data_IF_195145602266
#
_entry.id   IF_195145602266
#
_cell.length_a   1.000
_cell.length_b   1.000
_cell.length_c   1.000
_cell.angle_alpha   90.00
_cell.angle_beta   90.00
_cell.angle_gamma   90.00
#
_symmetry.space_group_name_H-M   'P 1'
#
loop_
_entity.id
_entity.type
_entity.pdbx_description
1 polymer ?
#
# COMPACT_ATOMS: atom_id res chain seq x y z
N UNK A 1 7.86 -9.39 18.93
CA UNK A 1 7.00 -10.76 17.83
C UNK A 1 8.50 -11.54 16.90
N UNK A 2 7.97 -12.97 17.03
CA UNK A 2 9.52 -13.35 16.17
C UNK A 2 9.41 -13.21 15.02
N UNK A 3 10.95 -13.03 14.13
CA UNK A 3 10.72 -12.49 12.58
C UNK A 3 10.15 -13.20 11.78
N UNK A 4 9.61 -14.51 12.11
CA UNK A 4 8.59 -15.32 11.37
C UNK A 4 7.11 -14.93 11.19
N UNK A 5 6.82 -14.68 12.27
CA UNK A 5 5.46 -13.86 12.80
C UNK A 5 5.33 -13.06 12.55
N UNK A 6 6.32 -11.86 12.23
CA UNK A 6 6.61 -10.34 11.74
C UNK A 6 6.22 -11.12 10.16
N UNK A 7 6.88 -11.45 9.72
CA UNK A 7 6.75 -11.83 7.93
C UNK A 7 5.69 -12.66 7.48
N UNK A 8 5.09 -13.12 8.05
CA UNK A 8 3.25 -13.64 7.93
C UNK A 8 2.65 -12.71 8.23
N UNK A 9 3.12 -12.17 9.51
CA UNK A 9 1.88 -10.73 9.25
C UNK A 9 1.98 -10.01 8.47
N UNK A 10 3.04 -9.37 8.14
CA UNK A 10 3.71 -8.66 7.16
C UNK A 10 2.98 -8.91 5.36
N UNK A 11 2.95 -10.48 5.20
CA UNK A 11 2.93 -11.08 4.03
C UNK A 11 1.32 -10.76 3.88
N UNK A 12 0.41 -11.24 5.35
CA UNK A 12 -0.79 -11.39 4.97
C UNK A 12 -1.49 -9.98 4.64
N UNK A 13 -1.06 -8.52 5.39
CA UNK A 13 -1.17 -7.37 5.00
C UNK A 13 -0.98 -6.89 3.71
N UNK A 14 0.21 -7.24 3.40
CA UNK A 14 0.62 -6.64 1.84
C UNK A 14 -0.13 -7.61 0.76
N UNK A 15 -0.73 -8.61 1.05
CA UNK A 15 -1.79 -9.59 0.14
C UNK A 15 -2.80 -8.58 -0.11
N UNK A 16 -3.42 -8.65 1.42
CA UNK A 16 -4.43 -8.11 1.24
C UNK A 16 -4.55 -6.56 0.49
N UNK A 17 -3.92 -5.93 0.80
CA UNK A 17 -3.50 -4.23 0.43
C UNK A 17 -3.19 -4.18 -0.96
N UNK A 18 -2.25 -5.23 -1.65
CA UNK A 18 -2.05 -4.64 -3.03
C UNK A 18 -3.76 -5.18 -3.43
N UNK A 19 -4.25 -6.17 -3.22
CA UNK A 19 -5.65 -7.02 -4.11
C UNK A 19 -6.67 -5.54 -3.56
N UNK A 20 -6.32 -5.23 -2.43
CA UNK A 20 -8.37 -4.15 -2.16
C UNK A 20 -7.29 -2.69 -2.74
N UNK A 21 -6.22 -2.34 -2.26
CA UNK A 21 -5.93 -0.63 -3.45
C UNK A 21 -5.77 -0.68 -4.86
N UNK A 22 -5.88 -1.93 -5.40
CA UNK A 22 -5.70 -2.22 -6.92
C UNK A 22 -7.20 -2.17 -7.30
N UNK A 23 -7.93 -2.57 -6.61
CA UNK A 23 -9.73 -2.52 -6.98
C UNK A 23 -10.33 -0.91 -6.74
N UNK A 24 -9.44 0.30 -6.25
CA UNK A 24 -10.11 1.36 -5.79
C UNK A 24 -10.21 1.83 -7.00
N UNK A 25 -9.88 2.23 -7.76
CA UNK A 25 -10.13 2.94 -9.34
C UNK A 25 -11.51 2.38 -10.07
N UNK A 26 -11.68 0.98 -9.60
CA UNK A 26 -13.00 0.34 -9.86
C UNK A 26 -14.15 0.96 -9.18
N UNK A 27 -13.91 0.52 -7.62
CA UNK A 27 -14.72 0.87 -6.84
C UNK A 27 -15.23 2.73 -6.92
N UNK A 28 -14.42 3.26 -7.10
CA UNK A 28 -14.11 4.54 -7.51
C UNK A 28 -15.20 4.98 -8.45
N UNK A 29 -15.48 3.91 -9.38
CA UNK A 29 -16.27 4.51 -10.94
C UNK A 29 -17.25 3.93 -10.04
N UNK A 30 -17.77 2.90 -10.02
CA UNK A 30 -18.84 2.61 -9.03
C UNK A 30 -19.44 3.45 -8.20
N UNK A 31 -18.78 3.91 -7.58
CA UNK A 31 -19.52 5.33 -6.52
C UNK A 31 -19.82 6.25 -7.33
N UNK A 32 -18.69 6.41 -8.01
CA UNK A 32 -18.87 8.00 -8.96
C UNK A 32 -20.17 7.83 -9.72
N UNK A 33 -20.57 6.83 -10.46
CA UNK A 33 -21.76 6.40 -11.44
C UNK A 33 -23.03 6.42 -10.94
N UNK A 34 -23.14 5.98 -9.52
CA UNK A 34 -23.98 5.75 -8.26
C UNK A 34 -24.31 7.20 -8.17
N UNK A 35 -23.41 7.92 -7.89
CA UNK A 35 -23.72 9.27 -7.26
C UNK A 35 -24.20 10.67 -8.61
N UNK A 36 -24.10 10.11 -9.52
CA UNK A 36 -24.08 10.98 -10.75
C UNK A 36 -22.49 11.77 -10.95
N UNK A 37 -21.26 11.81 -10.70
CA UNK A 37 -20.66 13.06 -10.03
C UNK A 37 -19.10 12.40 -11.14
N UNK A 38 -18.50 13.10 -11.54
CA UNK A 38 -17.80 13.52 -12.56
C UNK A 38 -16.54 14.38 -12.39
N UNK A 39 -14.98 14.24 -12.59
CA UNK A 39 -14.02 15.07 -12.74
C UNK A 39 -13.25 15.04 -11.79
N UNK A 40 -13.19 16.51 -11.04
CA UNK A 40 -12.64 16.15 -9.16
C UNK A 40 -13.32 16.01 -8.34
N UNK A 41 -14.46 15.76 -8.16
CA UNK A 41 -15.43 14.62 -7.38
C UNK A 41 -15.11 13.65 -7.26
N UNK A 42 -14.63 13.14 -8.21
CA UNK A 42 -14.29 11.38 -8.34
C UNK A 42 -12.95 11.42 -7.43
N UNK A 43 -12.37 12.57 -7.21
CA UNK A 43 -11.01 12.39 -6.72
C UNK A 43 -11.10 12.19 -5.40
N UNK A 44 -12.29 13.03 -4.84
CA UNK A 44 -12.65 12.90 -3.35
C UNK A 44 -13.29 11.07 -3.08
N UNK A 45 -14.02 11.30 -3.92
CA UNK A 45 -14.46 9.61 -3.65
C UNK A 45 -13.02 8.79 -3.72
N UNK A 46 -12.04 8.52 -4.25
CA UNK A 46 -10.94 7.70 -4.51
C UNK A 46 -10.17 8.23 -2.79
N UNK A 47 -9.79 9.74 -2.75
CA UNK A 47 -9.29 9.28 -1.20
C UNK A 47 -9.54 9.31 -0.35
N UNK A 48 -11.46 9.29 -0.40
CA UNK A 48 -12.48 9.08 1.42
C UNK A 48 -11.73 7.14 1.12
N UNK A 49 -12.08 6.78 0.55
CA UNK A 49 -12.06 5.30 -0.05
C UNK A 49 -10.39 4.85 -0.07
N UNK A 50 -9.38 5.26 0.33
CA UNK A 50 -8.14 5.37 0.74
C UNK A 50 -8.17 5.76 2.06
N UNK A 51 -8.47 6.53 2.50
CA UNK A 51 -8.26 7.01 3.88
C UNK A 51 -9.23 5.84 4.52
N UNK A 52 -10.45 5.18 4.53
CA UNK A 52 -10.94 4.35 5.05
C UNK A 52 -10.29 3.27 4.98
N UNK A 53 -9.71 2.68 3.98
CA UNK A 53 -8.37 1.44 3.85
C UNK A 53 -7.12 1.34 4.47
N UNK A 54 -7.11 2.68 4.44
CA UNK A 54 -5.77 2.83 5.68
C UNK A 54 -5.80 2.60 6.54
N UNK A 55 -7.16 3.14 7.41
CA UNK A 55 -7.82 3.51 8.67
C UNK A 55 -8.07 1.35 9.25
N UNK A 56 -8.38 0.91 8.12
CA UNK A 56 -8.98 -0.64 8.71
C UNK A 56 -7.34 -1.28 8.51
N UNK A 57 -6.81 -1.26 7.58
CA UNK A 57 -5.64 -1.70 7.59
C UNK A 57 -4.38 -1.25 8.81
N UNK A 58 -4.34 -0.15 8.91
CA UNK A 58 -3.67 0.37 10.60
C UNK A 58 -4.22 -1.06 11.32
N UNK A 59 -5.67 -1.10 11.87
CA UNK A 59 -6.08 -1.99 12.70
C UNK A 59 -6.03 -3.11 13.34
N UNK A 60 -5.59 -3.59 11.29
CA UNK A 60 -5.75 -5.15 11.51
C UNK A 60 -3.84 -5.19 11.50
N UNK A 61 -3.05 -4.27 11.01
CA UNK A 61 -1.87 -4.34 11.09
C UNK A 61 -1.14 -3.97 12.74
N UNK A 62 -1.65 -3.35 13.43
CA UNK A 62 -1.58 -3.83 14.92
C UNK A 62 -2.51 -4.92 15.86
N UNK A 63 -3.45 -5.68 15.37
CA UNK A 63 -3.96 -6.74 15.58
C UNK A 63 -3.18 -8.04 15.01
N UNK A 64 -2.38 -7.78 13.91
CA UNK A 64 -1.30 -8.57 13.42
C UNK A 64 0.40 -8.39 13.93
N UNK A 65 0.02 -7.44 15.15
CA UNK A 65 1.41 -7.23 16.22
C UNK A 65 2.04 -6.76 15.69
N UNK A 66 1.59 -5.27 14.62
CA UNK A 66 2.66 -4.03 14.18
C UNK A 66 2.90 -4.40 12.99
N UNK A 67 2.33 -5.64 12.20
CA UNK A 67 2.45 -5.71 10.70
C UNK A 67 2.66 -4.70 9.69
N UNK A 68 3.32 -4.70 8.50
CA UNK A 68 3.99 -3.25 8.03
C UNK A 68 3.17 -4.12 6.39
N UNK A 69 2.33 -3.40 5.51
CA UNK A 69 2.12 -3.71 4.03
C UNK A 69 3.44 -2.76 3.08
N UNK A 70 4.49 -2.20 4.03
CA UNK A 70 5.14 -1.65 2.51
C UNK A 70 6.35 -1.55 3.38
N UNK A 71 7.40 -2.12 2.60
CA UNK A 71 8.79 -2.31 3.29
C UNK A 71 9.35 -1.04 3.27
N UNK A 72 9.18 -0.19 2.42
CA UNK A 72 9.85 1.05 2.82
C UNK A 72 9.36 1.81 4.21
N UNK A 73 8.12 1.90 4.86
CA UNK A 73 7.84 1.64 5.90
C UNK A 73 9.03 1.13 7.13
N UNK A 74 9.24 0.01 7.08
CA UNK A 74 9.99 -0.86 7.73
C UNK A 74 11.50 -0.18 7.99
N UNK A 75 12.17 -0.06 6.23
CA UNK A 75 13.11 0.46 5.88
C UNK A 75 13.39 1.60 6.73
N UNK A 76 12.77 2.61 6.65
CA UNK A 76 12.59 4.04 7.02
C UNK A 76 12.94 4.32 8.77
N UNK A 77 11.82 3.55 9.54
CA UNK A 77 11.91 2.82 10.78
C UNK A 77 13.53 2.38 11.16
N UNK A 78 13.69 1.39 10.63
CA UNK A 78 15.08 0.99 10.75
C UNK A 78 16.01 1.70 10.69
N UNK A 79 15.95 2.59 9.42
CA UNK A 79 17.09 3.74 9.65
C UNK A 79 16.82 4.85 9.99
N UNK A 80 16.07 4.94 10.58
CA UNK A 80 15.78 6.07 11.61
C UNK A 80 16.49 5.27 13.01
N UNK A 81 16.76 4.53 13.48
CA UNK A 81 16.68 4.10 14.44
C UNK A 81 15.35 3.88 15.51
N UNK A 82 14.34 3.91 14.79
CA UNK A 82 13.39 3.90 15.14
C UNK A 82 12.26 2.63 15.15
N UNK A 83 12.18 1.33 16.29
CA UNK A 83 11.29 0.38 16.64
C UNK A 83 12.52 -0.55 16.52
N UNK A 84 11.56 -1.94 16.43
CA UNK A 84 12.80 -3.03 16.98
C UNK A 84 12.85 -4.18 16.08
N UNK A 85 12.94 -3.26 14.40
CA UNK A 85 13.67 -4.16 13.40
C UNK A 85 15.06 -4.26 13.08
N UNK A 86 15.43 -5.74 12.78
CA UNK A 86 16.93 -5.65 12.63
C UNK A 86 17.22 -6.12 10.88
N UNK A 87 18.08 -5.81 10.26
CA UNK A 87 18.71 -6.36 9.00
C UNK A 87 18.00 -7.77 8.82
N UNK A 88 18.49 -8.44 9.76
CA UNK A 88 17.66 -10.09 10.25
C UNK A 88 16.55 -10.14 10.16
N UNK A 89 15.44 -9.64 10.86
CA UNK A 89 14.19 -9.39 10.45
C UNK A 89 13.96 -8.80 9.51
N UNK A 90 14.22 -7.92 8.75
CA UNK A 90 14.08 -7.43 7.27
C UNK A 90 14.15 -8.71 6.08
N UNK A 91 15.24 -9.30 6.37
CA UNK A 91 15.87 -10.04 5.19
C UNK A 91 14.69 -11.24 5.13
N UNK A 92 14.15 -11.85 6.11
CA UNK A 92 12.60 -12.70 5.63
C UNK A 92 11.44 -11.58 5.81
N UNK A 93 11.34 -10.36 6.41
CA UNK A 93 10.10 -9.72 5.98
C UNK A 93 9.71 -9.38 4.71
N UNK A 94 10.60 -8.90 3.88
CA UNK A 94 10.55 -8.50 2.59
C UNK A 94 10.26 -9.25 1.79
N UNK A 95 11.12 -10.40 1.39
CA UNK A 95 11.07 -11.65 0.48
C UNK A 95 9.05 -11.56 0.80
N UNK A 96 8.91 -11.90 1.96
CA UNK A 96 7.41 -12.45 2.39
C UNK A 96 6.55 -11.52 1.84
N UNK A 97 6.09 -9.46 1.96
CA UNK A 97 5.81 -8.81 1.38
C UNK A 97 5.69 -9.15 -0.14
N UNK A 98 6.48 -9.22 -0.74
CA UNK A 98 6.65 -9.47 -2.09
C UNK A 98 5.82 -10.68 -2.66
N UNK A 99 6.60 -11.63 -2.24
CA UNK A 99 5.63 -12.74 -2.82
C UNK A 99 4.02 -12.76 -2.24
N UNK A 100 3.37 -12.08 -1.36
CA UNK A 100 2.53 -12.10 -1.17
C UNK A 100 1.82 -10.86 -1.77
N UNK A 101 2.55 -9.54 -1.91
CA UNK A 101 1.92 -8.78 -3.11
C UNK A 101 1.98 -9.32 -4.53
N UNK A 102 2.59 -10.26 -4.95
CA UNK A 102 2.53 -11.17 -6.07
C UNK A 102 1.28 -11.91 -6.00
N UNK A 103 0.90 -12.44 -5.30
CA UNK A 103 -0.48 -12.88 -4.68
C UNK A 103 -1.86 -12.07 -5.10
N UNK A 104 -1.84 -10.97 -4.03
CA UNK A 104 -2.64 -9.77 -4.68
C UNK A 104 -2.81 -9.50 -5.88
N UNK A 105 -1.92 -8.79 -6.40
CA UNK A 105 -2.00 -9.34 -7.80
C UNK A 105 -2.69 -9.93 -8.58
N UNK A 106 -1.87 -11.50 -8.53
CA UNK A 106 -2.74 -12.25 -9.50
C UNK A 106 -4.10 -12.78 -9.02
N UNK A 107 -4.35 -12.30 -7.91
CA UNK A 107 -6.12 -12.60 -7.45
C UNK A 107 -6.67 -11.54 -7.88
N UNK A 108 -6.56 -10.37 -7.53
CA UNK A 108 -7.01 -9.22 -8.54
C UNK A 108 -7.18 -9.38 -9.94
N UNK A 109 -6.60 -9.91 -10.62
CA UNK A 109 -6.51 -9.84 -11.77
C UNK A 109 -7.16 -11.00 -12.45
N UNK A 110 -7.73 -12.33 -11.51
CA UNK A 110 -8.81 -12.98 -11.62
C UNK A 110 -9.75 -12.68 -11.39
N UNK A 111 -10.30 -11.73 -10.21
CA UNK A 111 -11.57 -11.18 -9.74
C UNK A 111 -11.92 -10.27 -10.06
N UNK A 112 -11.14 -9.55 -10.98
CA UNK A 112 -11.71 -7.69 -11.88
C UNK A 112 -12.73 -8.67 -12.36
N UNK A 113 -14.10 -7.72 -12.47
CA UNK A 113 -15.11 -7.67 -13.78
C UNK A 113 -14.50 -7.37 -15.11
N UNK A 114 -14.65 -7.77 -15.75
CA UNK A 114 -14.15 -7.48 -17.60
C UNK A 114 -14.64 -5.67 -17.86
N UNK A 115 -15.21 -6.02 -17.08
CA UNK A 115 -16.10 -4.14 -17.66
C UNK A 115 -14.48 -3.38 -16.97
N UNK A 116 -13.97 -3.21 -15.72
CA UNK A 116 -13.31 -2.88 -15.33
C UNK A 116 -11.67 -3.54 -15.22
N UNK A 117 -11.56 -4.27 -15.76
CA UNK A 117 -10.40 -5.31 -15.86
C UNK A 117 -9.00 -4.54 -16.82
N UNK A 118 -9.73 -3.44 -17.62
CA UNK A 118 -8.50 -2.39 -17.75
C UNK A 118 -7.99 -1.42 -17.16
N UNK A 119 -8.62 -1.24 -15.88
CA UNK A 119 -8.60 -0.08 -14.68
C UNK A 119 -7.26 -0.73 -14.06
N UNK A 120 -6.97 -2.09 -14.22
CA UNK A 120 -5.61 -2.62 -13.41
C UNK A 120 -4.45 -2.27 -13.68
N UNK A 121 -3.88 -2.18 -14.92
CA UNK A 121 -2.70 -1.23 -15.47
C UNK A 121 -1.84 0.11 -15.07
N UNK A 122 -3.09 0.74 -14.47
CA UNK A 122 -2.85 2.30 -13.85
C UNK A 122 -2.34 2.94 -14.58
N UNK A 123 -1.81 4.38 -14.38
CA UNK A 123 -1.19 5.34 -15.30
C UNK A 123 -0.20 4.78 -15.42
N UNK A 124 0.21 4.28 -17.27
CA UNK A 124 1.44 4.79 -17.64
C UNK A 124 1.95 5.88 -17.15
N UNK A 125 3.19 5.35 -17.28
CA UNK A 125 4.26 6.52 -17.02
C UNK A 125 4.73 7.41 -18.21
N UNK A 126 4.24 8.59 -18.81
CA UNK A 126 4.60 8.79 -19.76
C UNK A 126 5.82 9.74 -19.42
N UNK A 127 6.54 9.69 -18.79
CA UNK A 127 7.85 10.40 -18.45
C UNK A 127 9.06 9.07 -18.73
N UNK A 128 9.96 9.68 -18.75
CA UNK A 128 11.45 8.69 -18.87
C UNK A 128 11.35 8.03 -17.57
N UNK A 129 12.54 6.88 -17.37
CA UNK A 129 12.09 6.19 -16.54
C UNK A 129 13.24 6.49 -15.13
N UNK A 130 14.12 7.81 -15.29
CA UNK A 130 14.72 8.93 -14.90
C UNK A 130 14.09 9.87 -14.25
N UNK A 131 12.95 9.96 -14.86
CA UNK A 131 11.79 11.24 -14.24
C UNK A 131 10.38 10.57 -13.07
N UNK A 132 10.59 9.00 -13.90
CA UNK A 132 9.80 8.46 -12.99
C UNK A 132 10.57 8.13 -11.44
N UNK A 133 12.23 7.70 -11.60
CA UNK A 133 12.38 7.28 -10.39
C UNK A 133 12.51 8.25 -9.72
N UNK A 134 12.58 10.04 -10.02
CA UNK A 134 12.82 11.08 -9.25
C UNK A 134 11.32 11.39 -8.50
N UNK A 135 10.54 11.11 -9.16
CA UNK A 135 9.17 11.24 -8.52
C UNK A 135 8.77 10.42 -8.12
N UNK A 136 8.89 9.38 -8.45
CA UNK A 136 8.71 8.16 -7.05
C UNK A 136 9.65 7.95 -5.97
N UNK A 137 10.99 8.78 -5.92
CA UNK A 137 11.74 8.70 -4.57
C UNK A 137 11.68 10.00 -3.92
N UNK A 138 11.30 10.95 -4.45
CA UNK A 138 10.95 12.32 -3.59
C UNK A 138 9.41 12.46 -2.85
N UNK A 139 8.41 11.43 -3.06
CA UNK A 139 7.46 11.17 -2.96
C UNK A 139 7.73 10.38 -1.69
N UNK A 140 8.29 9.27 -1.88
CA UNK A 140 8.93 8.18 -1.00
C UNK A 140 9.20 8.54 0.18
N UNK A 141 10.38 9.87 -0.21
CA UNK A 141 10.88 10.27 1.03
C UNK A 141 9.99 11.11 1.76
N UNK A 142 9.27 11.96 0.89
CA UNK A 142 8.48 12.82 1.98
C UNK A 142 7.59 12.23 2.73
N UNK A 143 7.25 11.14 2.07
CA UNK A 143 5.96 9.86 3.53
C UNK A 143 6.81 9.22 4.27
N UNK A 144 8.36 8.96 3.83
CA UNK A 144 8.76 8.30 4.97
C UNK A 144 9.47 9.25 6.23
N UNK A 145 9.34 10.28 5.75
CA UNK A 145 9.42 11.50 6.43
C UNK A 145 8.36 11.68 7.68
N UNK A 146 7.23 12.04 6.86
CA UNK A 146 5.82 12.47 7.39
C UNK A 146 5.51 11.39 8.35
N UNK A 147 5.77 10.41 8.12
CA UNK A 147 5.32 8.94 9.17
C UNK A 147 5.53 8.91 10.22
N UNK A 148 7.26 9.08 10.45
CA UNK A 148 7.79 8.99 12.11
C UNK A 148 7.32 10.14 12.88
N UNK A 149 7.14 11.16 11.87
CA UNK A 149 7.16 12.77 12.55
C UNK A 149 6.18 13.05 13.34
N UNK A 150 4.76 12.25 12.24
CA UNK A 150 3.67 12.69 12.95
C UNK A 150 3.23 11.26 14.20
N UNK A 151 3.86 10.13 14.04
CA UNK A 151 4.12 9.31 15.06
C UNK A 151 4.73 9.76 16.39
N UNK A 152 5.75 10.50 16.48
CA UNK A 152 6.45 11.19 17.64
C UNK A 152 5.54 12.21 17.96
N UNK A 153 4.56 12.87 17.20
CA UNK A 153 3.65 14.19 17.95
C UNK A 153 2.83 13.59 18.54
N UNK A 154 2.51 12.38 18.58
CA UNK A 154 1.15 11.66 19.54
C UNK A 154 1.53 11.00 20.54
#
# INVERSE_FOLDING_TARGET
MGAIKSAIGDGVLTFMWVFCASSLGAATSVVAAYLGVKGMTSLLITTSLVFVLLFVFGVIGDLLGGASFNPTSTAAFYAAGLGRDTLVSAAVRFPAQVVCAVGGALAIVEMMPLSHKHMLGGPSVKVDLHTGAIAEGVLTFIMSFLVPVIQVLQ
#
